data_IF_114059781500
#
_entry.id   IF_114059781500
#
_cell.length_a   1.000
_cell.length_b   1.000
_cell.length_c   1.000
_cell.angle_alpha   90.00
_cell.angle_beta   90.00
_cell.angle_gamma   90.00
#
_symmetry.space_group_name_H-M   'P 1'
#
loop_
_entity.id
_entity.type
_entity.pdbx_description
1 polymer ?
#
# COMPACT_ATOMS: atom_id res chain seq x y z
N UNK A 1 3.06 21.86 -1.16
CA UNK A 1 3.17 20.56 -0.29
C UNK A 1 2.29 20.67 0.82
N UNK A 2 1.34 19.70 0.88
CA UNK A 2 0.31 19.21 1.91
C UNK A 2 0.81 18.21 2.88
N UNK A 3 1.00 18.66 4.15
CA UNK A 3 1.57 18.28 5.10
C UNK A 3 0.32 17.60 5.98
N UNK A 4 -0.68 16.61 5.83
CA UNK A 4 -0.97 16.61 7.32
C UNK A 4 -0.63 14.93 7.44
N UNK A 5 -0.40 15.35 8.81
CA UNK A 5 -0.23 13.57 9.15
C UNK A 5 -1.27 13.29 10.48
N UNK A 6 -1.93 12.22 9.85
CA UNK A 6 -2.96 11.76 11.00
C UNK A 6 -2.43 10.10 11.78
N UNK A 7 -2.60 10.05 12.60
CA UNK A 7 -1.63 8.89 13.34
C UNK A 7 -2.99 8.06 12.99
N UNK A 8 -2.16 6.89 12.23
CA UNK A 8 -3.22 5.57 12.43
C UNK A 8 -4.18 5.42 13.52
N UNK A 9 -5.45 4.82 13.14
CA UNK A 9 -6.51 4.93 14.50
C UNK A 9 -6.62 3.29 14.71
N UNK A 10 -5.69 2.47 13.57
CA UNK A 10 -5.87 1.34 13.64
C UNK A 10 -5.05 0.30 12.65
N UNK A 11 -4.22 -0.35 12.98
CA UNK A 11 -3.47 -0.64 12.60
C UNK A 11 -2.98 -2.45 12.57
N UNK A 12 -2.18 -3.22 11.56
CA UNK A 12 -2.65 -5.04 11.56
C UNK A 12 -0.86 -4.85 11.36
N UNK A 13 -0.67 -6.12 12.09
CA UNK A 13 0.77 -6.88 11.72
C UNK A 13 0.39 -7.75 10.87
N UNK A 14 1.20 -7.54 9.39
CA UNK A 14 1.02 -8.45 8.46
C UNK A 14 2.25 -9.34 7.79
N UNK A 15 2.27 -10.25 7.38
CA UNK A 15 3.37 -11.04 6.50
C UNK A 15 3.43 -11.43 5.47
N UNK A 16 4.31 -10.98 4.57
CA UNK A 16 4.62 -10.65 3.10
C UNK A 16 5.68 -11.51 3.38
N UNK A 17 5.85 -12.85 2.25
CA UNK A 17 7.17 -13.45 2.17
C UNK A 17 8.24 -13.45 3.38
N UNK A 18 7.78 -14.11 4.61
CA UNK A 18 8.58 -14.37 5.41
C UNK A 18 8.59 -13.55 6.56
N UNK A 19 8.69 -12.24 5.93
CA UNK A 19 8.81 -10.98 6.52
C UNK A 19 7.34 -9.89 7.50
N UNK A 20 7.41 -9.90 8.29
CA UNK A 20 6.22 -8.76 9.35
C UNK A 20 7.08 -7.30 8.92
N UNK A 21 5.46 -6.83 9.25
CA UNK A 21 5.43 -5.38 8.81
C UNK A 21 4.12 -4.56 9.47
N UNK A 22 3.72 -3.76 10.00
CA UNK A 22 2.75 -2.85 10.37
C UNK A 22 2.17 -1.91 9.21
N UNK A 23 1.07 -2.33 9.27
CA UNK A 23 0.23 -1.35 8.12
C UNK A 23 -1.04 -0.83 9.03
N UNK A 24 -1.60 -0.12 8.05
CA UNK A 24 -2.49 1.11 8.82
C UNK A 24 -4.35 -0.17 8.07
N UNK A 25 -4.89 -0.06 8.81
CA UNK A 25 -5.85 -0.66 8.67
C UNK A 25 -7.04 0.57 7.72
N UNK A 26 -7.18 0.91 6.72
CA UNK A 26 -7.80 2.11 5.82
C UNK A 26 -9.31 1.13 5.32
N UNK A 27 -10.13 1.06 5.90
CA UNK A 27 -11.52 1.00 5.11
C UNK A 27 -12.13 1.64 4.16
N UNK A 28 -11.27 3.11 4.01
CA UNK A 28 -11.92 3.65 2.62
C UNK A 28 -10.99 3.40 1.54
N UNK A 29 -9.81 2.41 1.78
CA UNK A 29 -9.13 2.02 0.59
C UNK A 29 -9.76 0.79 0.19
N UNK A 30 -9.52 0.55 -1.53
CA UNK A 30 -10.08 -0.41 -1.86
C UNK A 30 -8.97 -1.00 -2.76
N UNK A 31 -7.70 -0.63 -2.23
CA UNK A 31 -6.32 -1.59 -2.41
C UNK A 31 -5.32 -0.65 -1.54
N UNK A 32 -4.50 -2.01 -0.98
CA UNK A 32 -3.61 -1.29 -0.43
C UNK A 32 -2.24 -0.71 -1.11
N UNK A 33 -1.71 0.00 -0.39
CA UNK A 33 -0.96 1.26 -1.45
C UNK A 33 0.72 0.97 -0.42
N UNK A 34 1.43 0.53 -0.78
CA UNK A 34 3.06 0.02 -0.64
C UNK A 34 3.94 1.40 -0.52
N UNK A 35 4.84 2.09 -0.22
CA UNK A 35 5.94 2.84 -0.31
C UNK A 35 7.03 2.38 -0.79
N UNK A 36 8.17 3.46 -0.80
CA UNK A 36 9.07 3.23 -1.21
C UNK A 36 9.62 1.73 -0.90
N UNK A 37 10.31 1.59 0.62
CA UNK A 37 10.52 0.45 1.05
C UNK A 37 9.83 -0.96 0.38
N UNK A 38 8.44 -1.33 1.11
CA UNK A 38 7.81 -2.39 0.35
C UNK A 38 7.94 -2.70 -0.72
N UNK A 39 7.76 -1.85 -1.90
CA UNK A 39 8.12 -1.98 -3.23
C UNK A 39 10.08 -2.37 -3.50
N UNK A 40 10.76 -2.13 -3.05
CA UNK A 40 11.89 -2.73 -3.12
C UNK A 40 12.29 -3.62 -2.34
N UNK A 41 11.48 -4.18 -1.31
CA UNK A 41 11.41 -5.40 -0.44
C UNK A 41 10.87 -6.87 -1.72
N UNK A 42 9.97 -5.91 -2.42
CA UNK A 42 9.02 -7.58 -2.99
C UNK A 42 9.89 -7.37 -4.68
N UNK A 43 10.74 -6.44 -4.94
CA UNK A 43 11.44 -6.16 -5.98
C UNK A 43 12.25 -7.30 -6.16
N UNK A 44 12.95 -7.34 -4.65
CA UNK A 44 14.27 -8.02 -3.62
C UNK A 44 13.92 -9.60 -4.26
N UNK A 45 12.53 -9.71 -3.68
CA UNK A 45 11.86 -11.30 -3.80
C UNK A 45 11.61 -11.58 -5.70
N UNK A 46 11.64 -10.89 -6.85
CA UNK A 46 11.63 -11.19 -7.95
C UNK A 46 9.95 -11.28 -7.85
N UNK A 47 9.25 -10.38 -6.90
CA UNK A 47 7.50 -10.16 -7.34
C UNK A 47 7.45 -9.35 -8.25
N UNK A 48 6.60 -9.91 -9.84
CA UNK A 48 6.12 -8.95 -10.75
C UNK A 48 5.11 -8.24 -10.50
N UNK A 49 5.45 -6.93 -11.03
CA UNK A 49 4.31 -5.58 -11.07
C UNK A 49 3.88 -5.18 -12.76
N UNK A 50 3.00 -5.08 -12.69
CA UNK A 50 2.18 -4.58 -14.20
C UNK A 50 1.93 -2.87 -13.87
N UNK A 51 2.27 -2.40 -14.78
CA UNK A 51 1.98 -0.91 -14.50
C UNK A 51 1.15 -0.19 -15.38
N UNK A 52 0.49 0.52 -14.47
CA UNK A 52 -1.07 0.92 -15.29
C UNK A 52 -1.77 2.72 -14.42
N UNK A 53 -2.12 3.32 -15.01
CA UNK A 53 -2.82 4.28 -14.36
C UNK A 53 -4.13 4.05 -13.71
N UNK A 54 -3.57 4.44 -12.35
CA UNK A 54 -4.81 3.78 -11.33
C UNK A 54 -5.66 5.07 -11.10
N UNK A 55 -6.94 5.18 -11.24
CA UNK A 55 -7.67 6.21 -10.86
C UNK A 55 -8.29 6.18 -9.48
N UNK A 56 -8.01 7.12 -8.35
CA UNK A 56 -8.12 7.32 -6.66
C UNK A 56 -8.73 8.38 -6.21
N UNK A 57 -9.60 8.83 -5.33
CA UNK A 57 -9.72 9.77 -4.82
C UNK A 57 -8.98 9.95 -3.40
N UNK A 58 -8.47 10.85 -2.88
CA UNK A 58 -8.02 11.05 -2.00
C UNK A 58 -8.83 11.64 -0.91
N UNK A 59 -8.59 11.56 0.33
CA UNK A 59 -9.34 11.90 1.36
C UNK A 59 -9.55 13.12 1.56
N UNK A 60 -9.20 14.33 1.10
CA UNK A 60 -9.66 15.52 0.22
C UNK A 60 -10.32 15.49 -0.32
N UNK A 61 -10.89 14.89 -0.85
CA UNK A 61 -11.79 14.38 -2.29
C UNK A 61 -11.51 15.05 -3.46
N UNK A 62 -9.92 14.98 -3.79
CA UNK A 62 -9.08 15.46 -5.41
C UNK A 62 -9.16 13.82 -5.80
N UNK A 63 -9.63 14.31 -7.22
CA UNK A 63 -9.35 13.01 -8.00
C UNK A 63 -7.82 13.16 -8.52
N UNK A 64 -6.95 11.75 -9.06
CA UNK A 64 -6.28 11.58 -9.29
C UNK A 64 -5.77 10.07 -10.08
N UNK A 65 -5.14 10.34 -11.18
CA UNK A 65 -5.15 9.17 -12.17
C UNK A 65 -3.50 9.05 -12.15
N UNK A 66 -2.57 8.81 -10.94
CA UNK A 66 -0.83 8.18 -11.02
C UNK A 66 -0.94 6.86 -11.57
N UNK A 67 0.05 7.11 -12.71
CA UNK A 67 0.86 6.08 -12.99
C UNK A 67 1.61 4.96 -11.96
N UNK A 68 1.43 4.03 -12.01
CA UNK A 68 1.70 3.19 -10.06
C UNK A 68 2.12 2.24 -10.86
N UNK A 69 3.02 0.97 -10.25
CA UNK A 69 3.22 -0.50 -10.24
C UNK A 69 2.28 -1.02 -9.74
N UNK A 70 2.05 -1.96 -9.97
CA UNK A 70 0.70 -3.34 -8.88
C UNK A 70 1.00 -4.89 -8.96
N UNK A 71 1.20 -5.26 -8.14
CA UNK A 71 1.57 -6.58 -7.65
C UNK A 71 0.39 -6.69 -7.12
N UNK A 72 -0.20 -8.25 -7.05
CA UNK A 72 -1.10 -9.45 -6.70
C UNK A 72 -0.01 -10.12 -5.80
N UNK A 73 -0.37 -10.43 -4.53
CA UNK A 73 0.47 -11.41 -3.57
C UNK A 73 -0.51 -11.88 -2.33
N UNK A 74 0.00 -13.01 -1.76
CA UNK A 74 -0.84 -13.62 -0.79
C UNK A 74 -0.30 -12.72 0.71
N UNK A 75 -1.05 -12.28 1.22
CA UNK A 75 -0.94 -11.67 2.90
C UNK A 75 -1.53 -12.51 3.71
N UNK A 76 -0.71 -12.57 4.82
CA UNK A 76 -1.38 -13.56 5.73
C UNK A 76 -1.47 -12.12 6.89
N UNK A 77 -2.52 -12.24 7.90
CA UNK A 77 -2.75 -11.13 9.07
C UNK A 77 -2.31 -12.00 9.81
N UNK A 78 -1.63 -11.17 11.10
CA UNK A 78 -0.46 -11.97 11.81
C UNK A 78 -1.47 -11.31 13.42
N UNK A 79 -1.80 -10.19 13.70
CA UNK A 79 -2.50 -9.70 14.62
C UNK A 79 -3.45 -8.33 14.30
#
# INVERSE_FOLDING_TARGET
MFTCVTSPVNVLDIEVYEATGTVCADTGASQSVGGELMFKFLKNRSQKFTELYLPMRLADGQQSTPFVQKATMPITICR
#
